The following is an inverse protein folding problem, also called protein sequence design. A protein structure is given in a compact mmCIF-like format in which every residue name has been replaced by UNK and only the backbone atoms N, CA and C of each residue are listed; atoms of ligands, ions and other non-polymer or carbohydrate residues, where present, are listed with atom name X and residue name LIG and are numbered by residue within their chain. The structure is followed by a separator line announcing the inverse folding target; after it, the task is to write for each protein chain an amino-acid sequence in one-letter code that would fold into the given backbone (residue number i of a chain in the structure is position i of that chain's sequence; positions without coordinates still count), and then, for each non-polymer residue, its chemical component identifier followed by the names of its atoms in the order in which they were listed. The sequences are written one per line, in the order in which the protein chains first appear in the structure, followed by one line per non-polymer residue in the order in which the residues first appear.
data_IF_018468019381
#
_entry.id   IF_018468019381
#
_cell.length_a   1.000
_cell.length_b   1.000
_cell.length_c   1.000
_cell.angle_alpha   90.00
_cell.angle_beta   90.00
_cell.angle_gamma   90.00
#
_symmetry.space_group_name_H-M   'P 1'
#
loop_
_entity.id
_entity.type
_entity.pdbx_description
1 polymer ?
#
# COMPACT_ATOMS: atom_id res chain seq x y z
N UNK A 1 34.19 -22.57 29.16
CA UNK A 1 33.08 -22.13 28.99
C UNK A 1 33.44 -21.07 27.64
N UNK A 2 33.56 -21.71 26.55
CA UNK A 2 33.70 -20.17 25.02
C UNK A 2 32.10 -19.77 25.05
N UNK A 3 32.56 -18.47 25.66
CA UNK A 3 31.08 -17.43 24.89
C UNK A 3 30.49 -17.90 23.34
N UNK A 4 29.51 -17.87 22.75
CA UNK A 4 29.28 -18.18 21.28
C UNK A 4 29.61 -16.75 20.89
N UNK A 5 29.59 -16.30 19.58
CA UNK A 5 29.38 -15.17 19.34
C UNK A 5 28.20 -14.83 18.47
N UNK A 6 27.73 -13.52 19.38
CA UNK A 6 25.92 -12.87 19.46
C UNK A 6 25.81 -12.55 18.04
N UNK A 7 24.96 -13.45 16.84
CA UNK A 7 24.22 -12.79 16.04
C UNK A 7 23.68 -11.51 15.75
N UNK A 8 24.52 -10.92 16.36
CA UNK A 8 23.80 -9.66 16.39
C UNK A 8 23.82 -8.80 15.24
N UNK A 9 23.17 -8.15 14.49
CA UNK A 9 23.31 -6.76 13.31
C UNK A 9 23.53 -5.76 14.25
N UNK A 10 24.87 -5.09 13.81
CA UNK A 10 24.90 -4.00 14.76
C UNK A 10 24.42 -2.93 13.28
N UNK A 11 23.99 -1.99 13.85
CA UNK A 11 24.05 -1.17 12.51
C UNK A 11 24.84 0.23 12.63
N UNK A 12 25.46 0.60 11.28
CA UNK A 12 26.35 1.53 11.19
C UNK A 12 25.87 2.76 11.25
N UNK A 13 24.59 3.22 11.59
CA UNK A 13 24.31 4.73 11.49
C UNK A 13 24.20 4.77 13.08
N UNK A 14 24.63 5.43 13.41
CA UNK A 14 25.03 6.11 15.24
C UNK A 14 23.67 7.00 15.26
N UNK A 15 22.87 6.81 16.68
CA UNK A 15 22.37 8.06 16.93
C UNK A 15 22.40 9.41 16.69
N UNK A 16 23.30 9.88 17.05
CA UNK A 16 23.72 11.52 16.46
C UNK A 16 23.64 11.52 15.14
N UNK A 17 23.75 10.82 14.25
CA UNK A 17 23.76 10.95 13.00
C UNK A 17 21.92 10.94 12.44
N UNK A 18 21.11 10.80 13.18
CA UNK A 18 19.68 10.57 12.48
C UNK A 18 19.30 12.17 12.62
N UNK A 19 19.98 13.24 13.45
CA UNK A 19 19.65 14.89 13.16
C UNK A 19 20.44 15.33 11.79
N UNK A 20 21.37 14.37 11.22
CA UNK A 20 22.17 15.23 10.20
C UNK A 20 21.37 15.03 8.83
N UNK A 21 22.14 16.15 7.96
CA UNK A 21 21.63 16.00 7.28
C UNK A 21 21.08 15.53 6.08
N UNK A 22 22.34 14.17 5.59
CA UNK A 22 22.01 13.14 4.75
C UNK A 22 20.92 11.90 5.78
N UNK A 23 20.79 11.77 6.95
CA UNK A 23 19.42 11.21 7.28
C UNK A 23 18.12 12.12 7.16
N UNK A 24 17.98 12.96 7.36
CA UNK A 24 16.97 13.89 7.06
C UNK A 24 16.44 13.92 6.12
N UNK A 25 17.24 14.28 4.52
CA UNK A 25 17.21 14.27 3.51
C UNK A 25 16.37 12.66 2.71
N UNK A 26 17.56 11.69 3.60
CA UNK A 26 16.90 10.30 2.80
C UNK A 26 15.06 9.76 3.30
N UNK A 27 15.22 10.60 4.65
CA UNK A 27 13.87 10.04 5.40
C UNK A 27 12.80 10.88 4.98
N UNK A 28 13.12 12.05 4.31
CA UNK A 28 12.02 12.93 4.11
C UNK A 28 12.25 12.71 2.30
N UNK A 29 12.76 12.14 1.53
CA UNK A 29 12.20 11.39 0.28
C UNK A 29 11.79 9.93 0.27
N UNK A 30 12.22 9.24 1.59
CA UNK A 30 11.13 8.06 1.72
C UNK A 30 9.53 8.60 2.07
N UNK A 31 9.58 9.41 2.58
CA UNK A 31 8.44 9.68 3.60
C UNK A 31 7.42 10.49 2.55
N UNK A 32 7.94 11.10 1.41
CA UNK A 32 7.69 12.02 0.24
C UNK A 32 6.98 10.26 -0.66
N UNK A 33 7.76 9.44 -1.00
CA UNK A 33 7.63 8.40 -1.71
C UNK A 33 6.26 7.26 -1.14
N UNK A 34 6.68 7.92 0.33
CA UNK A 34 5.18 6.47 0.45
C UNK A 34 3.94 7.11 1.27
N UNK A 35 4.17 8.18 0.98
CA UNK A 35 3.10 9.50 1.11
C UNK A 35 2.46 9.04 -0.68
N UNK A 36 3.07 9.43 -1.69
CA UNK A 36 2.57 9.32 -2.92
C UNK A 36 1.88 8.09 -3.25
N UNK A 37 2.80 6.78 -2.73
CA UNK A 37 2.38 4.94 -3.05
C UNK A 37 1.26 5.09 -2.45
N UNK A 38 1.21 5.43 -1.10
CA UNK A 38 -0.06 5.67 -0.39
C UNK A 38 -2.17 6.05 -1.17
N UNK A 39 -1.73 7.18 -1.25
CA UNK A 39 -2.67 8.11 -2.63
C UNK A 39 -2.72 7.65 -3.23
N UNK A 40 -1.94 6.94 -4.31
CA UNK A 40 -1.97 6.00 -5.33
C UNK A 40 -2.78 4.93 -5.23
N UNK A 41 -2.29 4.33 -4.32
CA UNK A 41 -3.12 3.25 -3.52
C UNK A 41 -4.68 3.34 -2.81
N UNK A 42 -4.87 4.62 -2.32
CA UNK A 42 -6.53 5.06 -2.39
C UNK A 42 -7.27 5.16 -3.45
N UNK A 43 -6.51 5.92 -4.56
CA UNK A 43 -7.09 5.88 -5.94
C UNK A 43 -7.92 4.78 -6.45
N UNK A 44 -6.61 3.67 -6.41
CA UNK A 44 -7.00 2.33 -6.87
C UNK A 44 -8.01 1.33 -6.01
N UNK A 45 -8.00 1.68 -4.93
CA UNK A 45 -9.35 1.23 -3.89
C UNK A 45 -10.58 1.56 -4.34
N UNK A 46 -11.04 2.81 -5.17
CA UNK A 46 -12.08 3.27 -5.45
C UNK A 46 -12.22 2.37 -6.87
N UNK A 47 -11.66 1.56 -7.20
CA UNK A 47 -11.69 0.80 -8.56
C UNK A 47 -12.35 1.64 -10.00
N UNK A 48 -13.59 1.25 -10.29
CA UNK A 48 -14.19 1.82 -11.42
C UNK A 48 -15.00 3.49 -11.45
N UNK A 49 -14.18 3.66 -9.67
CA UNK A 49 -14.76 5.26 -8.87
C UNK A 49 -15.81 4.93 -8.38
N UNK A 50 -16.53 6.62 -7.73
CA UNK A 50 -18.23 6.55 -7.43
C UNK A 50 -19.04 6.19 -8.51
N UNK A 51 -19.29 6.39 -8.96
CA UNK A 51 -20.21 6.19 -10.09
C UNK A 51 -19.87 5.26 -10.39
N UNK A 52 -19.24 3.94 -10.67
CA UNK A 52 -18.95 2.54 -10.65
C UNK A 52 -19.62 1.69 -9.40
N UNK A 53 -19.69 2.24 -8.62
CA UNK A 53 -19.88 1.77 -6.89
C UNK A 53 -21.24 2.02 -6.83
N UNK A 54 -21.63 2.95 -7.75
CA UNK A 54 -22.99 3.25 -6.78
C UNK A 54 -23.98 2.71 -8.11
N UNK A 55 -23.57 2.39 -9.20
CA UNK A 55 -24.29 1.50 -10.32
C UNK A 55 -24.39 -0.16 -9.71
N UNK A 56 -23.12 -0.52 -8.96
CA UNK A 56 -23.74 -1.99 -8.50
C UNK A 56 -24.38 -2.16 -7.61
N UNK A 57 -24.31 -0.72 -6.18
CA UNK A 57 -25.66 -0.59 -5.44
C UNK A 57 -26.82 -0.74 -5.70
N UNK A 58 -26.90 0.64 -7.05
CA UNK A 58 -28.04 0.51 -7.31
C UNK A 58 -28.83 -1.08 -7.68
N UNK A 59 -28.08 -1.83 -8.32
CA UNK A 59 -28.20 -3.08 -8.59
C UNK A 59 -28.38 -4.14 -6.89
N UNK A 60 -28.53 -3.29 -6.22
CA UNK A 60 -28.44 -4.33 -4.76
C UNK A 60 -27.04 -5.49 -4.72
N UNK A 61 -25.93 -5.10 -5.21
CA UNK A 61 -24.90 -5.74 -5.30
C UNK A 61 -23.40 -4.89 -4.59
N UNK A 62 -23.32 -5.66 -3.39
CA UNK A 62 -21.74 -5.50 -2.91
C UNK A 62 -20.83 -4.69 -4.52
N UNK A 63 -19.79 -4.05 -3.85
CA UNK A 63 -18.60 -4.40 -4.42
C UNK A 63 -17.69 -5.30 -4.31
N UNK A 64 -16.72 -5.90 -4.85
CA UNK A 64 -15.62 -6.61 -4.91
C UNK A 64 -15.28 -6.65 -3.24
N UNK A 65 -14.14 -5.59 -3.37
CA UNK A 65 -13.76 -5.27 -1.47
C UNK A 65 -14.93 -4.93 -0.34
N UNK A 66 -16.21 -5.09 -0.74
CA UNK A 66 -17.07 -5.04 0.16
C UNK A 66 -17.67 -6.24 0.34
N UNK A 67 -17.57 -7.19 -0.08
CA UNK A 67 -17.69 -8.86 -0.43
C UNK A 67 -16.52 -9.34 0.46
N UNK A 68 -15.20 -9.20 -0.02
CA UNK A 68 -14.09 -9.33 1.60
C UNK A 68 -14.33 -8.86 2.72
N UNK A 69 -14.73 -7.87 2.32
CA UNK A 69 -14.79 -7.66 4.61
C UNK A 69 -16.07 -7.84 4.75
N UNK A 70 -16.65 -8.27 4.61
CA UNK A 70 -17.77 -9.51 4.43
C UNK A 70 -17.76 -10.67 5.01
N UNK A 71 -16.51 -10.90 4.31
CA UNK A 71 -15.90 -12.64 4.28
C UNK A 71 -14.74 -12.65 5.65
N UNK A 72 -14.28 -11.69 6.03
CA UNK A 72 -13.39 -11.54 6.82
C UNK A 72 -13.93 -11.82 8.05
N UNK A 73 -13.34 -12.46 9.33
CA UNK A 73 -13.85 -12.58 10.35
C UNK A 73 -13.03 -11.32 10.70
N UNK A 74 -13.86 -10.91 11.92
CA UNK A 74 -13.73 -9.76 12.47
C UNK A 74 -13.00 -9.53 13.68
N UNK A 75 -11.67 -8.23 13.12
CA UNK A 75 -10.19 -8.40 13.73
C UNK A 75 -9.32 -8.75 12.72
N UNK A 76 -9.75 -9.52 11.82
CA UNK A 76 -8.29 -10.10 10.63
C UNK A 76 -7.81 -9.09 9.96
N UNK A 77 -6.54 -9.07 9.96
CA UNK A 77 -6.03 -8.53 9.34
C UNK A 77 -6.11 -8.63 7.45
N UNK A 78 -6.56 -7.76 6.73
CA UNK A 78 -6.46 -8.04 5.25
C UNK A 78 -5.45 -7.54 4.54
N UNK A 79 -4.20 -8.75 3.42
CA UNK A 79 -3.31 -8.32 2.73
C UNK A 79 -3.62 -8.43 1.10
N UNK A 80 -3.83 -7.61 0.86
CA UNK A 80 -4.10 -7.44 -0.56
C UNK A 80 -3.14 -7.47 -1.60
N UNK A 81 -3.09 -8.48 -2.61
CA UNK A 81 -2.27 -8.63 -3.28
C UNK A 81 -2.50 -8.36 -4.92
N UNK A 82 -0.98 -7.74 -5.49
CA UNK A 82 -0.83 -7.06 -7.06
C UNK A 82 -2.23 -5.96 -6.69
N UNK A 83 -2.58 -4.89 -5.74
CA UNK A 83 -3.17 -3.91 -5.97
C UNK A 83 -2.72 -3.20 -6.97
N UNK A 84 -1.82 -2.83 -7.67
CA UNK A 84 -1.72 -2.04 -8.85
C UNK A 84 -1.47 -3.24 -10.47
N UNK A 85 -2.29 -4.14 -10.38
CA UNK A 85 -2.37 -4.66 -11.65
C UNK A 85 -3.37 -4.01 -12.76
N UNK A 86 -2.26 -3.70 -13.74
CA UNK A 86 -2.99 -3.73 -15.24
C UNK A 86 -2.71 -1.68 -15.00
N UNK A 87 -2.09 -0.79 -13.52
CA UNK A 87 -1.70 0.22 -13.47
C UNK A 87 -1.19 1.13 -14.79
N UNK A 88 -1.49 1.61 -15.58
CA UNK A 88 -1.39 2.88 -16.70
C UNK A 88 -1.28 1.76 -17.80
N UNK A 89 -2.11 0.26 -17.27
CA UNK A 89 -2.23 0.09 -18.75
C UNK A 89 -3.74 0.04 -19.68
N UNK A 90 -3.53 -0.60 -20.89
CA UNK A 90 -4.79 -0.45 -21.82
C UNK A 90 -5.33 0.94 -22.08
N UNK A 91 -4.61 1.85 -22.39
CA UNK A 91 -5.15 3.01 -22.24
C UNK A 91 -5.91 3.42 -24.09
N UNK A 92 -5.10 2.41 -24.81
CA UNK A 92 -5.47 2.34 -26.20
C UNK A 92 -7.46 1.86 -26.03
N UNK A 93 -7.74 0.90 -25.17
CA UNK A 93 -9.07 0.62 -24.35
C UNK A 93 -10.07 1.27 -23.56
N UNK A 94 -9.41 2.22 -23.40
CA UNK A 94 -10.40 3.29 -22.43
C UNK A 94 -9.58 3.29 -20.97
N UNK A 95 -8.81 2.31 -20.93
CA UNK A 95 -7.96 2.07 -19.55
C UNK A 95 -8.17 1.19 -18.59
N UNK A 96 -7.36 1.00 -17.47
CA UNK A 96 -7.88 -0.11 -16.52
C UNK A 96 -7.39 1.06 -15.11
N UNK A 97 -8.62 0.31 -13.71
CA UNK A 97 -8.14 1.72 -12.69
C UNK A 97 -7.46 0.65 -12.29
N UNK A 98 -6.48 -0.34 -12.26
CA UNK A 98 -6.07 -1.12 -11.70
C UNK A 98 -6.43 -1.93 -10.43
N UNK A 99 -6.13 -3.19 -10.10
CA UNK A 99 -6.77 -3.80 -9.17
C UNK A 99 -7.86 -4.87 -9.22
#
# INVERSE_FOLDING_TARGET
MLGQPTSRLESKLRPEEREGPVYKANKDAWVALVRDFRESLERVRQGGGPKAVERQHKKGRLTARERIARLLDPGTEFYELMAFAGWGMYEEWGGAPAG
#
